data_IF_586863146046
#
_entry.id   IF_586863146046
#
_cell.length_a   1.000
_cell.length_b   1.000
_cell.length_c   1.000
_cell.angle_alpha   90.00
_cell.angle_beta   90.00
_cell.angle_gamma   90.00
#
_symmetry.space_group_name_H-M   'P 1'
#
loop_
_entity.id
_entity.type
_entity.pdbx_description
1 polymer ?
#
# COMPACT_ATOMS: atom_id res chain seq x y z
N UNK A 1 -17.14 -8.10 15.65
CA UNK A 1 -16.28 -8.28 14.45
C UNK A 1 -16.97 -6.85 13.61
N UNK A 2 -16.20 -5.77 12.87
CA UNK A 2 -16.64 -5.09 12.23
C UNK A 2 -16.89 -5.36 10.30
N UNK A 3 -17.80 -5.06 10.36
CA UNK A 3 -18.19 -5.72 8.99
C UNK A 3 -17.33 -5.23 7.63
N UNK A 4 -17.24 -5.57 6.81
CA UNK A 4 -16.57 -4.91 5.30
C UNK A 4 -16.72 -3.53 5.47
N UNK A 5 -15.98 -2.61 4.79
CA UNK A 5 -16.09 -0.99 5.08
C UNK A 5 -15.30 -0.39 3.84
N UNK A 6 -16.52 0.81 3.37
CA UNK A 6 -15.66 1.24 2.19
C UNK A 6 -15.59 2.73 2.76
N UNK A 7 -14.45 3.47 2.33
CA UNK A 7 -14.11 4.47 2.60
C UNK A 7 -15.09 5.83 1.38
N UNK A 8 -16.26 6.52 1.76
CA UNK A 8 -17.29 7.20 0.99
C UNK A 8 -16.77 9.41 1.53
N UNK A 9 -16.50 9.70 0.13
CA UNK A 9 -16.38 11.55 0.71
C UNK A 9 -17.06 11.58 0.84
N UNK A 10 -17.17 12.63 1.95
CA UNK A 10 -18.41 13.34 2.19
C UNK A 10 -19.05 14.43 1.30
N UNK A 11 -17.98 14.78 0.84
CA UNK A 11 -19.06 16.21 -0.15
C UNK A 11 -19.19 14.43 -1.69
N UNK A 12 -19.69 13.76 -1.71
CA UNK A 12 -19.95 12.99 -2.81
C UNK A 12 -21.06 13.45 -3.16
N UNK A 13 -22.12 13.86 -1.92
CA UNK A 13 -23.31 14.84 -2.96
C UNK A 13 -23.74 15.70 -3.44
N UNK A 14 -22.08 16.36 -3.65
CA UNK A 14 -21.89 18.23 -4.20
C UNK A 14 -21.27 17.51 -5.51
N UNK A 15 -20.42 16.36 -5.80
CA UNK A 15 -19.94 15.96 -6.56
C UNK A 15 -20.39 16.54 -8.10
N UNK A 16 -19.93 17.28 -9.05
CA UNK A 16 -20.65 17.67 -10.37
C UNK A 16 -21.50 16.22 -10.97
N UNK A 17 -20.25 14.81 -10.77
CA UNK A 17 -21.22 14.07 -11.60
C UNK A 17 -22.32 13.55 -10.99
N UNK A 18 -22.34 13.41 -9.50
CA UNK A 18 -23.49 13.23 -8.73
C UNK A 18 -24.92 14.08 -9.08
N UNK A 19 -24.41 15.37 -9.24
CA UNK A 19 -25.91 16.59 -9.44
C UNK A 19 -25.97 16.38 -11.39
N UNK A 20 -25.04 15.80 -11.93
CA UNK A 20 -25.77 15.64 -13.22
C UNK A 20 -26.42 14.24 -13.35
N UNK A 21 -26.29 13.26 -12.18
CA UNK A 21 -27.00 12.35 -12.24
C UNK A 21 -28.95 12.60 -11.65
N UNK A 22 -28.85 13.54 -10.94
CA UNK A 22 -29.77 13.86 -10.12
C UNK A 22 -30.97 14.62 -11.43
N UNK A 23 -30.02 15.40 -12.04
CA UNK A 23 -30.81 16.41 -13.41
C UNK A 23 -31.17 15.48 -14.20
N UNK A 24 -30.32 14.50 -14.69
CA UNK A 24 -30.59 13.19 -15.82
C UNK A 24 -31.78 12.54 -15.24
N UNK A 25 -31.71 11.73 -14.17
CA UNK A 25 -32.30 11.08 -13.60
C UNK A 25 -33.45 11.54 -12.92
N UNK A 26 -33.73 12.58 -12.72
CA UNK A 26 -34.92 12.96 -11.37
C UNK A 26 -34.85 12.12 -10.30
N UNK A 27 -33.76 11.57 -9.63
CA UNK A 27 -34.05 10.78 -8.58
C UNK A 27 -33.68 12.21 -7.47
N UNK A 28 -33.93 11.78 -6.57
CA UNK A 28 -33.42 12.39 -4.98
C UNK A 28 -31.97 12.35 -4.77
N UNK A 29 -31.32 13.35 -4.14
CA UNK A 29 -29.93 13.09 -4.02
C UNK A 29 -29.33 11.79 -2.96
N UNK A 30 -30.38 11.70 -2.10
CA UNK A 30 -30.41 10.22 -1.21
C UNK A 30 -29.91 8.84 -2.13
N UNK A 31 -31.36 8.65 -3.20
CA UNK A 31 -31.24 7.41 -4.04
C UNK A 31 -30.40 7.28 -4.77
N UNK A 32 -29.42 8.36 -5.72
CA UNK A 32 -28.83 8.23 -6.03
C UNK A 32 -27.37 7.36 -5.41
N UNK A 33 -27.09 8.64 -4.28
CA UNK A 33 -25.64 8.23 -3.47
C UNK A 33 -25.68 6.63 -2.91
N UNK A 34 -27.28 6.32 -2.35
CA UNK A 34 -27.50 5.35 -2.26
C UNK A 34 -27.26 4.14 -3.13
N UNK A 35 -27.60 4.10 -4.36
CA UNK A 35 -27.28 2.86 -5.69
C UNK A 35 -25.56 3.18 -5.48
N UNK A 36 -25.16 4.96 -5.33
CA UNK A 36 -23.76 4.35 -5.89
C UNK A 36 -23.12 3.26 -4.77
N UNK A 37 -23.53 3.14 -3.34
CA UNK A 37 -23.13 2.68 -2.54
C UNK A 37 -22.99 1.49 -1.88
N UNK A 38 -24.59 1.26 -2.95
CA UNK A 38 -24.50 -0.52 -3.21
C UNK A 38 -23.78 -1.11 -4.59
N UNK A 39 -23.75 -0.51 -5.68
CA UNK A 39 -22.51 -0.45 -6.18
C UNK A 39 -21.06 -1.20 -5.89
N UNK A 40 -20.60 0.19 -5.42
CA UNK A 40 -19.25 -0.09 -4.85
C UNK A 40 -19.11 -0.75 -3.82
N UNK A 41 -19.96 -1.10 -2.70
CA UNK A 41 -20.00 -2.24 -2.07
C UNK A 41 -20.22 -3.62 -2.27
N UNK A 42 -21.17 -3.74 -2.92
CA UNK A 42 -21.33 -5.00 -3.81
C UNK A 42 -20.10 -5.43 -4.60
N UNK A 43 -19.35 -4.26 -5.36
CA UNK A 43 -17.92 -4.70 -5.92
C UNK A 43 -16.47 -4.96 -5.01
N UNK A 44 -17.06 -4.28 -3.87
CA UNK A 44 -16.10 -4.48 -2.62
C UNK A 44 -15.89 -5.47 -2.32
N UNK A 45 -16.91 -6.10 -2.45
CA UNK A 45 -17.01 -8.09 -1.93
C UNK A 45 -16.81 -9.18 -2.45
N UNK A 46 -16.98 -8.30 -3.93
CA UNK A 46 -17.22 -9.70 -5.54
C UNK A 46 -16.19 -9.29 -6.15
N UNK A 47 -15.44 -8.20 -6.75
CA UNK A 47 -14.79 -8.18 -7.31
C UNK A 47 -12.73 -8.17 -6.86
N UNK A 48 -12.06 -8.30 -7.55
CA UNK A 48 -10.52 -8.23 -6.67
C UNK A 48 -9.53 -6.74 -7.61
N UNK A 49 -10.06 -6.67 -8.74
CA UNK A 49 -10.06 -5.63 -9.75
C UNK A 49 -11.06 -4.26 -10.10
N UNK A 50 -12.13 -4.62 -9.62
CA UNK A 50 -13.14 -3.74 -9.89
C UNK A 50 -14.16 -3.81 -10.96
N UNK A 51 -13.40 -5.22 -11.87
CA UNK A 51 -14.50 -5.61 -12.79
C UNK A 51 -15.21 -6.66 -12.57
N UNK A 52 -16.50 -6.67 -13.09
CA UNK A 52 -17.47 -7.85 -12.43
C UNK A 52 -18.13 -8.35 -13.99
N UNK A 53 -17.99 -10.18 -14.17
CA UNK A 53 -18.74 -10.40 -15.34
C UNK A 53 -20.58 -10.21 -14.97
N UNK A 54 -20.91 -9.24 -15.40
CA UNK A 54 -22.30 -8.53 -15.15
C UNK A 54 -22.99 -7.66 -16.22
N UNK A 55 -23.91 -8.19 -16.71
CA UNK A 55 -24.98 -7.77 -17.62
C UNK A 55 -25.84 -6.17 -16.43
N UNK A 56 -26.28 -5.70 -17.62
CA UNK A 56 -26.94 -4.58 -16.84
C UNK A 56 -28.06 -5.07 -16.51
N UNK A 57 -29.04 -6.38 -16.64
CA UNK A 57 -30.05 -6.40 -15.83
C UNK A 57 -29.38 -7.42 -14.68
N UNK A 58 -28.32 -7.69 -14.68
CA UNK A 58 -28.17 -8.68 -13.71
C UNK A 58 -27.76 -7.53 -12.22
N UNK A 59 -27.01 -6.14 -13.11
CA UNK A 59 -26.99 -4.78 -12.27
C UNK A 59 -27.70 -4.31 -11.73
N UNK A 60 -28.98 -4.64 -12.05
CA UNK A 60 -30.16 -4.04 -11.60
C UNK A 60 -30.62 -4.86 -10.38
N UNK A 61 -30.76 -6.11 -11.06
CA UNK A 61 -30.83 -7.45 -9.93
C UNK A 61 -30.11 -7.24 -8.62
N UNK A 62 -28.62 -7.03 -8.88
CA UNK A 62 -27.96 -7.19 -7.61
C UNK A 62 -27.92 -6.07 -6.61
N UNK A 63 -28.24 -4.58 -7.69
CA UNK A 63 -27.74 -3.38 -6.69
C UNK A 63 -28.72 -3.02 -6.52
N UNK A 64 -29.74 -3.05 -7.15
CA UNK A 64 -31.06 -1.96 -7.77
C UNK A 64 -31.09 -1.06 -8.98
N UNK A 65 -32.07 0.08 -8.79
CA UNK A 65 -32.10 0.93 -9.47
C UNK A 65 -32.80 0.67 -10.80
N UNK A 66 -32.85 1.46 -11.31
CA UNK A 66 -33.03 1.36 -12.92
C UNK A 66 -32.13 0.80 -14.22
N UNK A 67 -32.24 0.20 -15.69
CA UNK A 67 -30.86 0.72 -16.24
C UNK A 67 -31.03 1.84 -17.22
N UNK A 68 -31.81 2.68 -17.02
CA UNK A 68 -31.52 3.97 -17.23
C UNK A 68 -30.54 4.67 -15.82
N UNK A 69 -30.77 4.61 -15.22
CA UNK A 69 -30.27 5.54 -14.16
C UNK A 69 -28.54 4.48 -14.27
N UNK A 70 -28.06 3.08 -14.61
CA UNK A 70 -26.98 2.39 -14.75
C UNK A 70 -25.87 2.95 -16.01
N UNK A 71 -27.09 3.16 -16.76
CA UNK A 71 -26.76 4.06 -18.67
C UNK A 71 -26.20 5.31 -17.95
N UNK A 72 -26.96 6.22 -17.30
CA UNK A 72 -26.61 7.80 -16.55
C UNK A 72 -24.88 7.49 -15.91
N UNK A 73 -25.25 6.26 -14.89
CA UNK A 73 -23.77 6.30 -14.02
C UNK A 73 -22.78 6.12 -15.07
N UNK A 74 -22.76 4.95 -16.21
CA UNK A 74 -21.71 4.89 -17.36
C UNK A 74 -21.97 6.35 -17.87
N UNK A 75 -22.40 7.74 -18.80
CA UNK A 75 -22.19 8.31 -19.16
C UNK A 75 -21.25 9.01 -18.58
N UNK A 76 -21.63 9.56 -17.11
CA UNK A 76 -20.75 10.55 -16.19
C UNK A 76 -19.33 9.55 -15.66
N UNK A 77 -19.05 8.27 -16.63
CA UNK A 77 -17.47 7.65 -16.51
C UNK A 77 -17.26 7.17 -15.22
N UNK A 78 -18.71 7.08 -14.15
CA UNK A 78 -18.53 5.74 -13.28
C UNK A 78 -18.21 4.62 -13.11
N UNK A 79 -18.72 3.82 -14.33
CA UNK A 79 -18.97 2.58 -14.59
C UNK A 79 -18.56 2.71 -16.00
N UNK A 80 -18.05 1.44 -16.69
CA UNK A 80 -17.90 1.10 -17.78
C UNK A 80 -18.89 -0.03 -17.99
N UNK A 81 -19.28 -0.10 -19.13
CA UNK A 81 -20.24 -0.98 -19.67
C UNK A 81 -19.90 -1.95 -21.18
N UNK A 82 -19.28 -2.74 -20.49
CA UNK A 82 -19.12 -3.93 -21.80
C UNK A 82 -20.21 -4.70 -22.29
N UNK A 83 -21.53 -4.18 -22.65
CA UNK A 83 -22.37 -5.09 -23.28
C UNK A 83 -21.70 -6.09 -24.31
N UNK A 84 -21.28 -6.21 -24.62
CA UNK A 84 -20.09 -7.33 -25.83
C UNK A 84 -19.83 -8.67 -25.20
N UNK A 85 -18.40 -8.02 -24.28
CA UNK A 85 -18.30 -9.22 -22.88
C UNK A 85 -19.39 -9.28 -21.45
N UNK A 86 -20.09 -8.44 -22.00
CA UNK A 86 -21.40 -9.01 -20.36
C UNK A 86 -20.46 -8.52 -19.20
N UNK A 87 -19.49 -7.42 -19.32
CA UNK A 87 -18.88 -7.24 -17.94
C UNK A 87 -19.23 -5.38 -17.90
N UNK A 88 -19.14 -5.47 -16.66
CA UNK A 88 -19.08 -4.17 -15.61
C UNK A 88 -17.70 -3.88 -15.04
N UNK A 89 -17.09 -2.48 -15.51
CA UNK A 89 -15.81 -2.31 -14.60
C UNK A 89 -16.15 -0.72 -14.04
N UNK A 90 -15.85 -0.70 -12.49
CA UNK A 90 -15.46 1.20 -11.84
C UNK A 90 -14.37 1.31 -12.07
N UNK A 91 -14.44 2.50 -12.83
CA UNK A 91 -12.81 3.30 -13.34
C UNK A 91 -12.42 3.88 -11.81
N UNK A 92 -11.24 3.71 -11.69
CA UNK A 92 -9.97 3.94 -10.68
C UNK A 92 -10.01 3.26 -9.97
N UNK A 93 -10.97 2.08 -9.99
CA UNK A 93 -11.14 1.03 -8.37
C UNK A 93 -9.35 1.06 -8.01
N UNK A 94 -8.34 0.69 -8.18
CA UNK A 94 -6.80 1.05 -7.73
C UNK A 94 -6.42 1.78 -6.92
N UNK A 95 -7.01 3.34 -6.80
CA UNK A 95 -7.14 4.15 -6.14
C UNK A 95 -8.07 4.27 -5.38
N UNK A 96 -8.91 3.95 -4.88
CA UNK A 96 -9.86 4.25 -4.67
C UNK A 96 -10.75 2.98 -3.62
N UNK A 97 -10.73 1.68 -4.08
CA UNK A 97 -11.49 1.02 -3.55
C UNK A 97 -10.50 -0.88 -3.52
N UNK A 98 -9.68 -0.72 -4.03
CA UNK A 98 -8.98 -2.01 -4.18
C UNK A 98 -8.28 -1.80 -2.45
N UNK A 99 -7.34 -3.44 -2.08
CA UNK A 99 -7.58 -3.70 -0.59
C UNK A 99 -5.86 -2.90 -0.34
N UNK A 100 -5.07 -2.49 -1.25
CA UNK A 100 -4.11 -1.47 -1.63
C UNK A 100 -4.59 -0.33 -0.97
N UNK A 101 -5.36 0.20 -2.08
CA UNK A 101 -5.86 1.57 -1.49
C UNK A 101 -6.50 1.75 0.01
N UNK A 102 -7.29 0.64 0.16
CA UNK A 102 -7.67 0.59 1.93
C UNK A 102 -6.57 0.52 2.87
N UNK A 103 -4.87 -0.13 2.77
CA UNK A 103 -4.13 -0.42 3.20
C UNK A 103 -3.35 1.07 3.42
N UNK A 104 -3.42 1.80 2.46
CA UNK A 104 -2.69 3.45 2.38
C UNK A 104 -3.69 4.37 3.05
N UNK A 105 -4.83 4.17 3.17
CA UNK A 105 -5.80 4.99 4.08
C UNK A 105 -5.48 4.49 5.50
N UNK A 106 -6.06 3.63 5.79
CA UNK A 106 -5.41 2.79 7.26
C UNK A 106 -3.73 3.03 7.93
N UNK A 107 -2.89 3.05 6.99
CA UNK A 107 -1.26 3.59 7.13
C UNK A 107 -1.81 4.69 7.57
N UNK A 108 -2.00 6.05 6.81
CA UNK A 108 -2.25 7.48 6.95
C UNK A 108 -2.81 7.68 8.28
N UNK A 109 -3.95 6.94 8.11
CA UNK A 109 -4.74 7.22 9.75
C UNK A 109 -4.10 6.79 10.81
N UNK A 110 -3.35 5.62 10.87
CA UNK A 110 -2.39 5.15 11.88
C UNK A 110 -1.35 5.99 11.93
N UNK A 111 -0.80 6.80 11.20
CA UNK A 111 0.95 7.61 11.32
C UNK A 111 -0.20 9.07 11.84
N UNK A 112 -1.34 9.61 10.95
CA UNK A 112 -1.93 10.18 12.07
C UNK A 112 -2.43 10.56 13.16
N UNK A 113 -3.06 9.31 13.47
CA UNK A 113 -3.04 9.13 15.40
C UNK A 113 -1.91 8.72 16.28
N UNK A 114 -1.08 8.18 15.60
CA UNK A 114 0.56 8.34 15.87
C UNK A 114 1.14 9.73 16.08
N UNK A 115 1.51 10.83 15.16
CA UNK A 115 1.78 12.00 15.56
C UNK A 115 0.81 12.69 16.88
N UNK A 116 -0.77 12.41 16.57
CA UNK A 116 -1.34 13.73 17.39
C UNK A 116 -1.01 13.01 19.13
N UNK A 117 -0.53 11.60 19.34
CA UNK A 117 -0.42 10.85 20.31
C UNK A 117 0.80 11.44 20.90
N UNK A 118 1.79 11.58 20.16
CA UNK A 118 3.48 12.21 20.23
C UNK A 118 3.23 13.55 19.47
N UNK A 119 2.66 15.01 20.14
CA UNK A 119 2.90 15.64 19.46
C UNK A 119 4.35 16.19 19.89
N UNK A 120 5.19 16.64 18.92
CA UNK A 120 6.93 17.10 19.35
C UNK A 120 7.89 15.63 18.30
N UNK A 121 7.36 14.51 17.80
CA UNK A 121 8.53 14.00 16.97
C UNK A 121 8.50 14.39 15.71
N UNK A 122 8.29 15.81 15.04
CA UNK A 122 8.65 16.09 13.91
C UNK A 122 9.85 16.40 13.73
N UNK A 123 10.39 15.29 13.00
CA UNK A 123 11.82 15.72 12.05
C UNK A 123 12.86 15.98 13.02
N UNK A 124 13.86 14.75 13.03
CA UNK A 124 15.02 14.38 13.16
C UNK A 124 15.39 14.53 11.19
N UNK A 125 16.21 15.12 11.15
CA UNK A 125 16.68 15.04 9.58
C UNK A 125 17.26 13.52 9.79
N UNK A 126 17.32 12.42 8.88
CA UNK A 126 17.94 11.34 8.60
C UNK A 126 19.19 11.05 9.47
N UNK A 127 19.02 10.59 10.35
CA UNK A 127 19.98 9.35 10.87
C UNK A 127 19.39 7.99 11.21
N UNK A 128 19.84 7.31 9.95
CA UNK A 128 20.07 5.73 10.41
C UNK A 128 19.34 5.30 11.68
N UNK A 129 18.71 4.33 11.05
CA UNK A 129 17.95 3.65 12.09
C UNK A 129 18.17 3.32 13.23
N UNK A 130 17.93 3.40 14.58
CA UNK A 130 17.45 2.07 15.61
C UNK A 130 16.28 2.82 17.14
N UNK A 131 15.50 2.06 17.18
CA UNK A 131 15.45 1.65 18.60
C UNK A 131 13.78 2.53 18.45
N UNK A 132 12.76 2.01 17.92
CA UNK A 132 11.49 1.52 18.73
C UNK A 132 11.18 1.05 19.58
N UNK A 133 11.10 1.01 21.24
CA UNK A 133 10.91 -0.47 21.84
C UNK A 133 9.96 -1.33 21.63
N UNK A 134 10.21 -2.72 22.08
CA UNK A 134 9.04 -3.58 21.68
C UNK A 134 8.13 -3.35 22.60
N UNK A 135 6.69 -3.29 21.80
CA UNK A 135 5.60 -3.33 22.64
C UNK A 135 5.12 -4.91 22.45
N UNK A 136 4.48 -5.58 23.13
CA UNK A 136 4.47 -6.82 23.46
C UNK A 136 3.48 -7.22 22.02
N UNK A 137 3.60 -8.24 21.20
CA UNK A 137 2.79 -9.14 20.38
C UNK A 137 1.45 -9.44 21.05
N UNK A 138 0.38 -8.28 20.76
CA UNK A 138 -0.75 -8.57 21.38
C UNK A 138 -1.18 -9.51 20.02
N UNK A 139 -1.34 -10.85 20.23
CA UNK A 139 -2.57 -11.84 19.72
C UNK A 139 -3.34 -11.32 18.83
N UNK A 140 -3.06 -11.23 17.63
CA UNK A 140 -4.43 -11.07 17.04
C UNK A 140 -5.47 -12.38 16.41
N UNK A 141 -6.48 -12.33 17.02
CA UNK A 141 -7.08 -13.40 17.09
C UNK A 141 -7.39 -13.05 15.52
N UNK A 142 -7.10 -14.07 14.97
CA UNK A 142 -8.16 -14.70 13.31
C UNK A 142 -9.70 -14.75 13.67
N UNK A 143 -10.31 -13.83 13.60
CA UNK A 143 -12.05 -14.84 13.38
C UNK A 143 -11.98 -15.24 11.98
N UNK A 144 -11.64 -16.90 11.86
CA UNK A 144 -12.32 -17.50 10.93
C UNK A 144 -13.61 -17.02 10.20
N UNK A 145 -14.33 -16.69 9.26
CA UNK A 145 -15.21 -17.33 8.20
C UNK A 145 -15.67 -16.73 7.42
N UNK A 146 -15.33 -16.59 5.86
CA UNK A 146 -16.37 -17.56 4.91
C UNK A 146 -15.48 -17.39 4.17
N UNK A 147 -15.40 -18.62 3.37
CA UNK A 147 -15.89 -19.70 2.18
C UNK A 147 -15.73 -18.21 0.64
N UNK A 148 -13.96 -18.61 0.35
CA UNK A 148 -14.70 -18.36 -1.29
C UNK A 148 -13.27 -19.08 -1.92
N UNK A 149 -13.41 -20.18 -2.73
CA UNK A 149 -12.97 -21.09 -3.18
C UNK A 149 -11.14 -21.26 -2.89
N UNK A 150 -10.69 -22.49 -2.29
CA UNK A 150 -9.45 -22.63 -2.81
C UNK A 150 -8.94 -22.62 -4.22
N UNK A 151 -8.19 -21.84 -4.63
CA UNK A 151 -7.05 -22.15 -5.81
C UNK A 151 -6.26 -22.93 -5.38
N UNK A 152 -6.26 -24.23 -6.49
CA UNK A 152 -5.21 -24.97 -6.09
C UNK A 152 -3.86 -24.56 -6.20
N UNK A 153 -3.21 -24.47 -5.17
CA UNK A 153 -1.74 -24.42 -5.51
C UNK A 153 -1.49 -26.00 -5.51
N UNK A 154 0.14 -26.62 -6.30
CA UNK A 154 0.61 -27.44 -6.23
C UNK A 154 1.12 -27.65 -4.13
N UNK A 155 0.09 -28.11 -3.71
CA UNK A 155 0.29 -27.81 -1.94
C UNK A 155 1.58 -28.25 -2.09
N UNK A 156 1.99 -29.41 -2.60
CA UNK A 156 3.61 -30.23 -2.33
C UNK A 156 4.81 -29.53 -3.28
N UNK A 157 4.56 -28.41 -4.04
CA UNK A 157 5.54 -27.41 -4.09
C UNK A 157 5.86 -26.44 -2.92
N UNK A 158 4.55 -25.99 -2.43
CA UNK A 158 4.95 -24.92 -1.41
C UNK A 158 5.45 -25.37 -0.22
N UNK A 159 4.84 -26.70 -0.01
CA UNK A 159 5.35 -27.55 1.10
C UNK A 159 6.77 -28.16 1.35
N UNK A 160 7.34 -28.56 0.31
CA UNK A 160 8.74 -28.62 -0.45
C UNK A 160 9.62 -27.67 -0.31
N UNK A 161 9.13 -26.45 -0.55
CA UNK A 161 10.31 -25.26 -0.54
C UNK A 161 10.22 -24.74 1.13
N UNK A 162 9.09 -24.70 1.89
CA UNK A 162 8.94 -24.23 3.11
C UNK A 162 9.86 -25.30 3.77
N UNK A 163 9.63 -26.63 3.83
CA UNK A 163 10.80 -27.89 4.19
C UNK A 163 12.17 -27.24 4.05
N UNK A 164 12.49 -26.69 2.43
CA UNK A 164 14.12 -26.29 2.32
C UNK A 164 14.53 -25.03 3.03
N UNK A 165 13.41 -24.22 3.13
CA UNK A 165 13.87 -22.67 3.61
C UNK A 165 14.24 -22.95 4.94
N UNK A 166 13.09 -23.42 5.87
CA UNK A 166 12.95 -23.64 7.19
C UNK A 166 14.35 -24.89 7.86
N UNK A 167 14.83 -25.66 7.09
CA UNK A 167 16.15 -26.51 7.07
C UNK A 167 17.37 -25.60 6.81
N UNK A 168 16.93 -24.43 6.08
CA UNK A 168 18.30 -23.25 5.80
C UNK A 168 18.64 -22.64 7.15
N UNK A 169 19.71 -21.53 6.76
CA UNK A 169 19.90 -20.62 7.60
C UNK A 169 19.14 -19.19 7.58
N UNK A 170 17.88 -19.32 6.53
CA UNK A 170 17.29 -18.07 7.00
C UNK A 170 16.49 -17.74 8.13
N UNK A 171 15.67 -16.64 8.56
CA UNK A 171 14.89 -16.73 9.50
C UNK A 171 13.79 -17.47 9.04
N UNK A 172 13.24 -18.55 10.05
CA UNK A 172 12.22 -19.46 10.26
C UNK A 172 10.73 -19.06 9.97
N UNK A 173 9.97 -20.08 8.87
CA UNK A 173 8.73 -19.28 8.39
C UNK A 173 8.25 -20.26 9.31
N UNK A 174 7.30 -19.70 10.14
CA UNK A 174 6.08 -20.58 11.03
C UNK A 174 4.83 -20.91 10.31
N UNK A 175 4.14 -19.68 9.42
CA UNK A 175 2.99 -19.83 8.92
C UNK A 175 3.18 -20.91 7.85
N UNK A 176 1.88 -21.72 7.84
CA UNK A 176 1.65 -22.74 6.82
C UNK A 176 1.03 -22.01 5.56
N UNK A 177 0.60 -20.51 5.58
CA UNK A 177 -0.05 -19.63 4.49
C UNK A 177 1.68 -19.15 3.73
N UNK A 178 1.51 -19.57 2.14
CA UNK A 178 3.00 -18.65 1.25
C UNK A 178 2.85 -17.27 1.64
N UNK A 179 4.13 -16.93 1.77
CA UNK A 179 4.04 -15.02 1.98
C UNK A 179 3.12 -14.31 0.56
N UNK A 180 2.94 -13.31 0.49
CA UNK A 180 2.97 -12.71 -0.70
C UNK A 180 3.59 -12.12 -1.91
N UNK A 181 3.40 -12.82 -2.83
CA UNK A 181 4.14 -12.74 -4.30
C UNK A 181 4.63 -14.42 -4.68
N UNK A 182 4.52 -15.13 -3.74
CA UNK A 182 4.82 -16.89 -3.81
C UNK A 182 4.58 -17.26 -5.40
N UNK A 183 3.40 -16.90 -5.06
CA UNK A 183 2.64 -17.37 -6.83
C UNK A 183 3.33 -16.89 -7.66
N UNK A 184 3.55 -15.23 -7.92
CA UNK A 184 4.28 -15.23 -8.86
C UNK A 184 5.43 -15.44 -9.24
N UNK A 185 6.18 -15.78 -7.85
CA UNK A 185 7.53 -16.31 -8.27
C UNK A 185 7.27 -17.86 -9.05
N UNK A 186 6.22 -18.77 -8.27
CA UNK A 186 6.01 -20.02 -8.70
C UNK A 186 5.76 -20.24 -10.41
N UNK A 187 5.06 -19.41 -10.70
CA UNK A 187 4.73 -18.70 -12.32
C UNK A 187 6.00 -18.84 -13.29
N UNK A 188 7.19 -18.60 -12.67
CA UNK A 188 8.01 -18.02 -13.44
C UNK A 188 8.99 -19.70 -13.49
N UNK A 189 9.16 -19.93 -14.92
CA UNK A 189 9.76 -20.84 -15.04
C UNK A 189 10.92 -21.30 -14.76
N UNK A 190 11.22 -22.44 -14.06
CA UNK A 190 12.54 -22.43 -13.59
C UNK A 190 13.39 -21.96 -12.12
N UNK A 191 12.29 -21.03 -11.49
CA UNK A 191 12.64 -19.95 -10.56
C UNK A 191 12.55 -20.73 -9.32
N UNK A 192 11.72 -22.24 -9.04
CA UNK A 192 11.41 -22.79 -7.76
C UNK A 192 13.28 -23.63 -7.64
N UNK A 193 13.82 -23.97 -8.47
CA UNK A 193 15.06 -24.30 -9.18
C UNK A 193 16.38 -23.31 -8.22
N UNK A 194 16.15 -22.35 -9.06
CA UNK A 194 17.26 -21.58 -8.83
C UNK A 194 16.75 -21.08 -7.27
N UNK A 195 15.45 -20.63 -6.85
CA UNK A 195 15.18 -20.54 -5.75
C UNK A 195 15.26 -22.01 -4.34
N UNK A 196 15.57 -23.10 -4.77
CA UNK A 196 16.29 -24.20 -3.71
C UNK A 196 17.81 -24.08 -3.78
N UNK A 197 18.63 -23.24 -4.50
CA UNK A 197 19.94 -23.50 -4.78
C UNK A 197 20.33 -22.10 -4.09
N UNK A 198 19.64 -21.49 -4.07
CA UNK A 198 19.71 -19.73 -3.19
C UNK A 198 19.60 -20.16 -2.00
N UNK A 199 19.09 -20.94 -1.74
CA UNK A 199 18.19 -20.92 0.05
C UNK A 199 20.20 -21.93 0.73
N UNK A 200 20.10 -22.38 0.01
CA UNK A 200 22.02 -23.61 0.40
C UNK A 200 23.02 -22.61 0.31
N UNK A 201 23.13 -21.04 -0.34
CA UNK A 201 24.16 -19.77 0.06
C UNK A 201 23.97 -19.20 0.88
N UNK A 202 22.21 -18.78 1.49
CA UNK A 202 21.93 -18.03 2.62
C UNK A 202 23.07 -18.25 3.47
N UNK A 203 23.53 -18.98 4.22
CA UNK A 203 24.69 -19.23 4.87
C UNK A 203 25.80 -18.38 4.87
N UNK A 204 25.98 -17.98 3.66
CA UNK A 204 27.47 -17.41 2.92
C UNK A 204 27.36 -15.83 2.93
N UNK A 205 26.04 -15.01 3.24
CA UNK A 205 25.77 -14.09 2.65
C UNK A 205 25.98 -12.60 4.14
N UNK A 206 27.08 -12.65 4.07
CA UNK A 206 27.95 -11.76 5.24
C UNK A 206 27.25 -10.12 5.55
N UNK A 207 26.33 -9.82 4.07
CA UNK A 207 25.47 -8.75 4.19
C UNK A 207 24.63 -8.19 5.34
N UNK A 208 23.99 -9.35 5.53
CA UNK A 208 22.87 -8.91 6.37
C UNK A 208 23.39 -8.95 7.81
N UNK A 209 23.27 -8.35 9.22
CA UNK A 209 23.66 -8.45 10.72
C UNK A 209 22.58 -9.69 11.30
N UNK A 210 21.14 -9.84 10.21
CA UNK A 210 20.10 -10.70 10.92
C UNK A 210 19.89 -11.66 9.71
N UNK A 211 19.72 -12.86 10.06
CA UNK A 211 19.16 -13.84 9.25
C UNK A 211 17.70 -13.69 8.43
N UNK A 212 18.29 -13.54 6.34
CA UNK A 212 16.85 -13.02 5.47
C UNK A 212 15.90 -13.54 5.88
N UNK A 213 14.64 -12.51 5.93
CA UNK A 213 13.65 -13.04 5.83
C UNK A 213 13.08 -14.10 4.65
N UNK A 214 11.89 -14.81 4.80
CA UNK A 214 11.45 -15.46 3.57
C UNK A 214 10.42 -14.14 2.91
N UNK A 215 9.82 -13.82 2.91
CA UNK A 215 8.75 -12.62 2.92
C UNK A 215 10.30 -11.74 1.80
N UNK A 216 11.35 -11.23 2.10
CA UNK A 216 12.59 -10.57 1.52
C UNK A 216 13.14 -11.39 0.49
N UNK A 217 13.19 -12.85 0.60
CA UNK A 217 14.06 -13.75 -0.42
C UNK A 217 13.15 -13.84 -1.53
N UNK A 218 11.20 -13.81 -1.32
CA UNK A 218 10.52 -14.22 -2.13
C UNK A 218 10.68 -13.07 -3.45
N UNK A 219 11.00 -11.64 -2.99
CA UNK A 219 10.89 -10.50 -3.62
C UNK A 219 11.79 -10.70 -5.49
N UNK A 220 11.21 -10.41 -6.14
CA UNK A 220 11.29 -10.35 -7.60
C UNK A 220 13.21 -10.04 -7.74
N UNK A 221 13.91 -11.23 -8.22
CA UNK A 221 15.64 -10.95 -9.15
C UNK A 221 16.28 -11.82 -7.17
N UNK A 222 15.45 -11.39 -6.26
CA UNK A 222 16.40 -12.14 -5.16
C UNK A 222 16.88 -13.36 -5.29
N UNK A 223 16.91 -14.54 -5.51
CA UNK A 223 17.09 -15.79 -5.22
C UNK A 223 18.60 -15.37 -6.37
N UNK A 224 18.35 -14.74 -7.07
CA UNK A 224 18.93 -14.56 -8.25
C UNK A 224 20.73 -13.39 -7.37
N UNK A 225 20.01 -12.87 -7.39
CA UNK A 225 21.51 -11.62 -6.08
C UNK A 225 21.81 -12.41 -4.77
N UNK A 226 20.95 -13.42 -4.49
CA UNK A 226 21.61 -14.34 -3.44
C UNK A 226 23.16 -15.53 -4.27
N UNK A 227 22.54 -15.92 -5.14
CA UNK A 227 23.42 -16.85 -6.28
C UNK A 227 24.68 -16.30 -6.82
N UNK A 228 24.69 -15.16 -6.95
CA UNK A 228 25.02 -14.17 -7.90
C UNK A 228 25.93 -13.44 -6.77
N UNK A 229 25.91 -13.87 -5.52
CA UNK A 229 27.16 -13.21 -4.63
C UNK A 229 26.97 -12.23 -3.85
N UNK A 230 25.63 -11.27 -4.69
CA UNK A 230 25.92 -9.55 -3.91
C UNK A 230 25.38 -9.65 -2.93
N UNK A 231 25.74 -10.68 -1.84
CA UNK A 231 25.58 -10.40 -0.32
C UNK A 231 26.81 -10.87 0.43
N UNK A 232 27.77 -11.35 -0.21
CA UNK A 232 28.90 -12.41 0.72
C UNK A 232 29.57 -11.64 1.21
N UNK A 233 29.75 -10.22 0.68
CA UNK A 233 30.65 -9.08 1.34
C UNK A 233 29.93 -8.12 2.65
N UNK A 234 30.41 -8.12 3.89
CA UNK A 234 29.42 -7.25 5.10
C UNK A 234 29.78 -6.08 4.51
N UNK A 235 28.53 -5.50 4.58
CA UNK A 235 28.20 -4.15 4.60
C UNK A 235 28.76 -3.03 5.45
N UNK A 236 29.16 -2.12 4.07
CA UNK A 236 30.11 -1.12 4.02
C UNK A 236 29.74 -0.55 5.23
N UNK A 237 30.70 0.14 6.19
CA UNK A 237 30.90 1.02 7.13
C UNK A 237 30.50 2.11 6.35
N UNK A 238 28.92 3.04 6.63
CA UNK A 238 28.94 4.39 6.12
C UNK A 238 29.60 5.20 6.48
N UNK A 239 30.94 6.09 5.66
CA UNK A 239 31.49 6.60 5.64
C UNK A 239 30.84 7.79 6.36
N UNK A 240 31.22 8.12 7.95
CA UNK A 240 31.03 9.10 8.56
C UNK A 240 31.77 10.47 7.77
N UNK A 241 30.58 11.73 7.60
CA UNK A 241 31.01 12.84 6.71
C UNK A 241 31.73 13.21 8.44
N UNK A 242 33.34 13.11 8.42
CA UNK A 242 33.65 14.40 9.88
C UNK A 242 32.78 15.82 9.43
N UNK A 243 32.12 16.06 10.42
CA UNK A 243 31.33 17.58 10.35
C UNK A 243 32.32 18.38 10.90
N UNK A 244 33.74 17.75 11.60
CA UNK A 244 34.92 18.56 12.38
C UNK A 244 35.52 19.68 11.09
N UNK A 245 35.42 19.51 9.65
CA UNK A 245 36.04 19.98 8.76
C UNK A 245 34.93 20.75 8.01
N UNK A 246 34.03 21.50 8.38
CA UNK A 246 33.43 22.16 7.61
C UNK A 246 33.68 23.50 7.43
N UNK A 247 33.90 23.94 6.18
CA UNK A 247 34.36 25.05 5.60
C UNK A 247 34.07 26.29 6.29
N UNK A 248 34.33 26.99 6.84
CA UNK A 248 33.78 28.62 7.16
C UNK A 248 32.36 29.35 6.93
N UNK A 249 31.67 29.56 7.38
CA UNK A 249 30.42 30.19 6.73
C UNK A 249 31.13 31.11 5.77
N UNK A 250 29.94 30.89 4.70
CA UNK A 250 30.38 31.63 3.26
C UNK A 250 29.96 33.38 3.92
N UNK A 251 31.19 34.63 3.68
CA UNK A 251 30.55 35.15 4.32
C UNK A 251 30.23 36.28 3.50
N UNK A 252 29.02 36.94 3.72
CA UNK A 252 27.79 37.80 3.14
C UNK A 252 28.38 38.97 2.40
N UNK A 253 28.86 39.24 1.04
CA UNK A 253 29.43 40.27 0.70
C UNK A 253 28.32 41.30 0.01
N UNK A 254 28.69 42.76 -0.16
CA UNK A 254 27.83 43.26 -0.76
C UNK A 254 25.93 43.22 -0.42
N UNK A 255 25.56 43.60 -1.96
CA UNK A 255 23.64 43.80 -1.20
C UNK A 255 23.17 42.26 -0.03
N UNK A 256 23.86 41.24 -0.44
CA UNK A 256 23.68 39.75 0.58
C UNK A 256 23.77 40.56 2.24
N UNK A 257 24.97 41.07 2.44
CA UNK A 257 24.94 41.92 3.32
C UNK A 257 24.21 42.85 3.99
N UNK A 258 23.74 43.69 3.05
CA UNK A 258 22.61 44.72 3.24
C UNK A 258 21.12 43.72 3.61
N UNK A 259 20.90 42.94 2.92
CA UNK A 259 19.52 42.20 3.07
C UNK A 259 19.57 41.64 4.43
N UNK A 260 20.95 41.37 4.79
CA UNK A 260 21.14 40.76 6.12
C UNK A 260 20.68 41.52 7.40
N UNK A 261 21.30 42.78 6.91
CA UNK A 261 21.42 44.05 7.55
C UNK A 261 19.85 44.55 7.92
N UNK A 262 19.34 44.81 6.68
CA UNK A 262 17.76 45.12 6.58
C UNK A 262 16.82 44.21 7.82
N UNK A 263 17.47 42.91 7.54
CA UNK A 263 16.32 41.44 8.42
C UNK A 263 16.78 41.90 9.65
N UNK A 264 18.14 41.99 10.29
CA UNK A 264 18.13 42.20 11.38
C UNK A 264 17.67 43.24 11.94
N UNK A 265 17.52 44.86 11.19
CA UNK A 265 16.80 45.88 12.03
C UNK A 265 14.85 45.95 12.09
N UNK A 266 14.61 45.24 10.92
CA UNK A 266 13.17 44.57 10.95
C UNK A 266 12.56 43.95 12.35
N UNK A 267 13.95 42.54 12.53
CA UNK A 267 13.48 41.90 13.69
C UNK A 267 13.71 42.62 15.11
N UNK A 268 14.91 43.54 15.08
CA UNK A 268 14.88 44.34 15.79
C UNK A 268 13.65 45.58 16.55
N UNK A 269 13.09 45.99 15.32
CA UNK A 269 12.49 46.66 15.61
C UNK A 269 11.06 46.11 16.30
N UNK A 270 11.16 44.98 15.57
CA UNK A 270 9.31 43.70 15.86
C UNK A 270 9.54 43.36 17.41
N UNK A 271 11.13 43.41 18.12
CA UNK A 271 11.13 43.09 19.53
C UNK A 271 10.87 44.49 20.36
N UNK A 272 11.06 45.27 20.21
CA UNK A 272 11.13 46.57 20.98
C UNK A 272 9.46 47.24 20.71
N UNK A 273 9.06 47.01 19.64
CA UNK A 273 7.30 47.10 19.66
C UNK A 273 6.48 46.10 20.45
N UNK A 274 7.10 45.27 21.40
CA UNK A 274 5.85 44.38 22.40
C UNK A 274 6.42 44.96 23.73
#
# INVERSE_FOLDING_TARGET
MAGEWIAYDLALPQKPEVQELIDTTGLPVQDVVFNLLNLWGWASMHCADGTARMTITRLVRTCGATEDFWNAVASVGWLEIDQTAATVAVPGWDRRFSQAAKSRAQHADRSRDYEERNPGRKRRPDASGADAPDDPAHERRRGDEIRGEFHHHPREAWEKFRQAWNAGKGRKWTPLTPPDGWEDRLAETGWLEVATEAIGRIGECRYFKTPMTLIQFVKPGWAHKVLGGSFDSPRGEPSGRDFGNTAPPKEWTGEDREALERTRRKLAAAKEGI
#
